data_IF_143606309619
#
_entry.id   IF_143606309619
#
_cell.length_a   1.000
_cell.length_b   1.000
_cell.length_c   1.000
_cell.angle_alpha   90.00
_cell.angle_beta   90.00
_cell.angle_gamma   90.00
#
_symmetry.space_group_name_H-M   'P 1'
#
loop_
_entity.id
_entity.type
_entity.pdbx_description
1 polymer ?
#
# COMPACT_ATOMS: atom_id res chain seq x y z
N UNK A 1 -29.70 -13.69 -10.31
CA UNK A 1 -29.55 -14.86 -8.83
C UNK A 1 -28.73 -15.91 -9.49
N UNK A 2 -27.84 -15.75 -8.84
CA UNK A 2 -26.41 -17.27 -8.60
C UNK A 2 -27.38 -18.25 -9.01
N UNK A 3 -27.17 -18.99 -9.68
CA UNK A 3 -28.08 -20.47 -9.51
C UNK A 3 -27.26 -21.20 -8.30
N UNK A 4 -28.07 -21.81 -7.15
CA UNK A 4 -27.85 -22.00 -6.11
C UNK A 4 -26.88 -23.53 -6.74
N UNK A 5 -26.05 -23.64 -6.09
CA UNK A 5 -25.22 -25.26 -6.05
C UNK A 5 -25.87 -25.95 -5.47
N UNK A 6 -26.45 -27.33 -5.69
CA UNK A 6 -27.27 -28.03 -5.70
C UNK A 6 -26.74 -29.67 -5.45
N UNK A 7 -25.80 -29.88 -4.16
CA UNK A 7 -25.33 -30.85 -3.77
C UNK A 7 -26.36 -31.96 -3.98
N UNK A 8 -26.36 -32.90 -5.08
CA UNK A 8 -27.24 -34.02 -4.90
C UNK A 8 -27.06 -35.46 -4.67
N UNK A 9 -25.62 -35.27 -4.58
CA UNK A 9 -24.98 -36.88 -3.64
C UNK A 9 -23.96 -36.26 -2.46
N UNK A 10 -24.51 -36.93 -1.19
CA UNK A 10 -23.64 -36.91 -0.11
C UNK A 10 -22.46 -37.53 -0.32
N UNK A 11 -21.59 -36.72 -0.15
CA UNK A 11 -19.91 -36.82 -0.35
C UNK A 11 -19.13 -37.15 1.05
N UNK A 12 -18.54 -38.22 1.31
CA UNK A 12 -17.20 -38.31 2.64
C UNK A 12 -16.36 -36.67 2.48
N UNK A 13 -16.70 -36.11 3.08
CA UNK A 13 -14.99 -34.40 3.33
C UNK A 13 -13.76 -35.52 2.88
N UNK A 14 -13.10 -35.38 1.73
CA UNK A 14 -11.82 -35.67 1.99
C UNK A 14 -10.68 -35.63 2.96
N UNK A 15 -9.97 -36.06 3.65
CA UNK A 15 -8.82 -35.90 4.83
C UNK A 15 -8.53 -34.36 4.78
N UNK A 16 -8.28 -34.02 3.84
CA UNK A 16 -7.65 -32.59 3.34
C UNK A 16 -8.78 -31.10 3.98
N UNK A 17 -10.02 -31.57 3.65
CA UNK A 17 -10.71 -30.52 4.06
C UNK A 17 -11.00 -30.91 5.60
N UNK A 18 -11.19 -31.81 6.24
CA UNK A 18 -11.23 -31.99 7.65
C UNK A 18 -9.95 -31.10 8.46
N UNK A 19 -9.04 -31.27 7.73
CA UNK A 19 -7.64 -30.91 8.14
C UNK A 19 -7.66 -29.12 8.31
N UNK A 20 -8.28 -29.03 6.84
CA UNK A 20 -8.18 -27.09 6.59
C UNK A 20 -9.49 -26.82 7.68
N UNK A 21 -10.63 -27.54 7.96
CA UNK A 21 -11.39 -26.68 8.98
C UNK A 21 -10.74 -27.48 10.47
N UNK A 22 -9.78 -28.05 10.95
CA UNK A 22 -9.39 -27.90 11.97
C UNK A 22 -7.92 -26.83 11.97
N UNK A 23 -7.30 -26.42 11.18
CA UNK A 23 -6.25 -25.35 11.30
C UNK A 23 -7.58 -24.08 11.53
N UNK A 24 -8.30 -24.11 10.50
CA UNK A 24 -9.09 -22.47 10.65
C UNK A 24 -9.61 -22.92 12.01
N UNK A 25 -10.25 -23.62 12.78
CA UNK A 25 -10.42 -23.41 13.60
C UNK A 25 -9.55 -23.54 15.06
N UNK A 26 -8.15 -23.35 14.93
CA UNK A 26 -6.98 -23.36 15.39
C UNK A 26 -6.21 -21.86 15.58
N UNK A 27 -6.84 -21.43 14.22
CA UNK A 27 -5.91 -20.10 13.81
C UNK A 27 -7.79 -19.14 14.74
N UNK A 28 -8.91 -19.76 14.31
CA UNK A 28 -9.81 -18.71 15.23
C UNK A 28 -9.83 -18.75 16.68
N UNK A 29 -9.15 -20.14 17.27
CA UNK A 29 -9.00 -19.79 19.10
C UNK A 29 -7.24 -18.66 19.09
N UNK A 30 -6.56 -18.98 18.16
CA UNK A 30 -5.41 -18.09 18.04
C UNK A 30 -5.67 -16.64 18.19
N UNK A 31 -7.05 -16.14 16.87
CA UNK A 31 -7.11 -14.63 17.18
C UNK A 31 -7.88 -14.28 17.96
N UNK A 32 -8.68 -15.25 19.09
CA UNK A 32 -9.66 -14.56 20.02
C UNK A 32 -8.55 -14.95 21.41
N UNK A 33 -7.72 -15.08 21.65
CA UNK A 33 -6.35 -14.83 22.52
C UNK A 33 -5.81 -13.62 21.98
N UNK A 34 -5.82 -13.20 21.13
CA UNK A 34 -4.61 -11.81 20.66
C UNK A 34 -5.81 -10.93 21.11
N UNK A 35 -6.94 -11.10 20.41
CA UNK A 35 -7.92 -10.05 20.83
C UNK A 35 -7.89 -9.55 21.93
N UNK A 36 -8.31 -10.74 22.68
CA UNK A 36 -8.65 -10.37 24.58
C UNK A 36 -7.43 -9.70 24.89
N UNK A 37 -6.06 -10.37 24.93
CA UNK A 37 -4.94 -9.80 25.04
C UNK A 37 -4.91 -8.08 24.78
N UNK A 38 -4.85 -7.76 23.79
CA UNK A 38 -4.18 -6.81 23.21
C UNK A 38 -5.32 -5.55 22.67
N UNK A 39 -6.38 -5.79 22.79
CA UNK A 39 -7.55 -4.79 22.31
C UNK A 39 -8.30 -4.80 23.38
N UNK A 40 -8.94 -3.26 23.56
CA UNK A 40 -9.74 -2.76 24.80
C UNK A 40 -11.41 -3.04 24.17
N UNK A 41 -11.99 -2.56 25.10
CA UNK A 41 -13.67 -2.74 25.26
C UNK A 41 -14.22 -2.27 24.30
N UNK A 42 -13.22 -1.03 23.87
CA UNK A 42 -13.55 0.21 22.37
C UNK A 42 -12.87 -0.76 21.10
N UNK A 43 -12.15 -1.86 21.15
CA UNK A 43 -11.65 -2.28 19.67
C UNK A 43 -10.09 -1.32 19.61
N UNK A 44 -9.47 -0.71 20.68
CA UNK A 44 -8.90 0.07 20.66
C UNK A 44 -7.12 -1.29 20.85
N UNK A 45 -6.33 -1.04 20.12
CA UNK A 45 -5.10 -2.02 19.77
C UNK A 45 -4.19 -0.83 21.43
N UNK A 46 -3.52 -1.84 22.35
CA UNK A 46 -2.85 -1.43 23.58
C UNK A 46 -1.52 -1.31 23.35
N UNK A 47 -1.45 -0.44 22.58
CA UNK A 47 -0.15 0.10 21.75
C UNK A 47 -0.17 1.65 22.22
N UNK A 48 1.36 2.24 22.02
CA UNK A 48 1.53 3.51 21.99
C UNK A 48 1.27 3.84 20.54
N UNK A 49 -0.15 4.85 20.53
CA UNK A 49 -0.34 5.01 19.10
C UNK A 49 0.88 6.24 18.62
N UNK A 50 0.95 6.21 17.25
CA UNK A 50 2.53 6.72 16.71
C UNK A 50 1.94 7.27 15.31
N UNK A 51 2.54 8.30 15.06
CA UNK A 51 2.44 8.91 13.26
C UNK A 51 3.86 8.25 13.11
N UNK A 52 4.17 7.57 11.70
CA UNK A 52 5.25 7.82 10.67
C UNK A 52 5.22 6.37 9.37
N UNK A 53 6.00 6.35 8.96
CA UNK A 53 6.11 5.30 8.10
C UNK A 53 6.91 4.02 8.78
N UNK A 54 7.55 3.33 10.22
CA UNK A 54 7.70 2.67 10.43
C UNK A 54 7.07 2.06 11.98
N UNK A 55 6.19 3.28 12.14
CA UNK A 55 5.14 2.73 13.70
C UNK A 55 3.83 3.15 13.49
N UNK A 56 3.15 3.46 12.39
CA UNK A 56 2.54 4.06 12.03
C UNK A 56 0.81 3.46 12.59
N UNK A 57 -0.29 4.13 11.74
CA UNK A 57 -1.49 3.67 11.97
C UNK A 57 -1.84 2.64 11.58
N UNK A 58 -0.95 2.00 10.38
CA UNK A 58 -0.92 0.53 9.49
C UNK A 58 -0.24 0.01 9.96
N UNK A 59 0.96 -0.29 10.24
CA UNK A 59 1.13 -1.47 11.81
C UNK A 59 0.34 -1.54 12.82
N UNK A 60 -0.43 -0.51 13.30
CA UNK A 60 -1.34 -0.91 14.47
C UNK A 60 -2.43 -2.40 13.85
N UNK A 61 -2.92 -1.26 12.70
CA UNK A 61 -4.28 -1.99 12.20
C UNK A 61 -4.01 -3.85 11.33
N UNK A 62 -2.85 -3.93 11.09
CA UNK A 62 -2.06 -4.96 10.47
C UNK A 62 -2.23 -6.21 11.25
N UNK A 63 -2.65 -6.30 12.83
CA UNK A 63 -2.37 -7.15 14.26
C UNK A 63 -3.49 -7.71 13.47
N UNK A 64 -4.40 -6.98 12.96
CA UNK A 64 -5.75 -8.23 12.29
C UNK A 64 -5.64 -8.45 10.59
N UNK A 65 -4.72 -8.09 10.19
CA UNK A 65 -4.04 -8.46 8.48
C UNK A 65 -4.74 -10.35 8.75
N UNK A 66 -5.21 -10.26 7.36
CA UNK A 66 -5.96 -11.44 7.23
C UNK A 66 -7.21 -12.27 7.89
N UNK A 67 -7.76 -11.35 8.67
CA UNK A 67 -8.91 -11.98 9.61
C UNK A 67 -10.05 -11.51 8.86
N UNK A 68 -10.60 -10.62 7.89
CA UNK A 68 -11.12 -10.46 6.84
C UNK A 68 -11.26 -11.95 5.87
N UNK A 69 -10.26 -11.95 5.66
CA UNK A 69 -9.78 -13.58 4.32
C UNK A 69 -10.18 -15.04 5.33
N UNK A 70 -10.04 -14.70 6.44
CA UNK A 70 -9.84 -16.09 7.18
C UNK A 70 -11.77 -16.07 8.13
N UNK A 71 -12.39 -15.12 8.11
CA UNK A 71 -13.89 -15.35 8.27
C UNK A 71 -14.27 -15.76 6.55
N UNK A 72 -14.27 -15.50 5.67
CA UNK A 72 -14.17 -15.64 4.25
C UNK A 72 -13.93 -16.86 4.26
N UNK A 73 -13.14 -17.91 4.28
CA UNK A 73 -12.50 -18.74 4.06
C UNK A 73 -13.36 -19.93 5.00
N UNK A 74 -14.35 -19.19 5.82
CA UNK A 74 -15.37 -19.75 6.69
C UNK A 74 -15.42 -19.96 8.37
N UNK A 75 -14.21 -19.25 8.90
CA UNK A 75 -14.19 -19.04 10.24
C UNK A 75 -15.13 -18.81 11.37
N UNK A 76 -15.38 -18.55 12.31
CA UNK A 76 -16.44 -18.70 13.41
C UNK A 76 -16.69 -16.68 13.15
N UNK A 77 -18.27 -16.74 12.88
CA UNK A 77 -18.35 -15.28 13.09
C UNK A 77 -18.37 -14.25 14.02
N UNK A 78 -17.43 -15.24 15.24
CA UNK A 78 -16.26 -14.51 16.06
C UNK A 78 -15.57 -13.41 15.56
N UNK A 79 -14.61 -13.81 14.61
CA UNK A 79 -13.82 -13.29 13.74
C UNK A 79 -14.31 -12.12 13.36
N UNK A 80 -14.93 -12.15 12.47
CA UNK A 80 -15.73 -10.76 11.74
C UNK A 80 -16.44 -9.84 13.29
N UNK A 81 -16.89 -10.03 13.72
CA UNK A 81 -16.73 -9.33 15.10
C UNK A 81 -16.19 -8.50 15.78
N UNK A 82 -15.30 -9.18 15.90
CA UNK A 82 -13.61 -8.83 16.66
C UNK A 82 -12.79 -8.09 15.54
N UNK A 83 -12.93 -8.38 14.27
CA UNK A 83 -12.30 -7.63 13.12
C UNK A 83 -12.53 -6.26 13.11
N UNK A 84 -14.12 -6.22 12.84
CA UNK A 84 -15.50 -5.12 13.19
C UNK A 84 -15.02 -4.03 14.14
N UNK A 85 -15.16 -4.90 15.51
CA UNK A 85 -14.79 -3.93 16.72
C UNK A 85 -13.45 -3.84 16.89
N UNK A 86 -12.18 -4.01 15.53
CA UNK A 86 -10.54 -3.32 16.25
C UNK A 86 -10.61 -2.52 14.70
N UNK A 87 -11.37 -2.55 13.92
CA UNK A 87 -11.72 -1.59 12.72
C UNK A 87 -12.24 -0.20 13.50
N UNK A 88 -13.11 -0.18 13.48
CA UNK A 88 -14.41 0.61 14.03
C UNK A 88 -12.87 1.25 15.31
N UNK A 89 -12.14 0.51 16.26
CA UNK A 89 -11.69 1.23 17.03
C UNK A 89 -10.36 1.68 16.28
N UNK A 90 -9.82 1.42 15.78
CA UNK A 90 -8.82 1.58 15.14
C UNK A 90 -9.10 3.26 14.48
N UNK A 91 -10.00 3.49 13.54
CA UNK A 91 -10.44 4.49 13.20
C UNK A 91 -10.77 5.94 14.25
N UNK A 92 -11.63 5.48 15.42
CA UNK A 92 -11.35 6.02 16.28
C UNK A 92 -10.21 6.78 17.12
N UNK A 93 -9.20 5.90 17.22
CA UNK A 93 -8.21 5.66 18.10
C UNK A 93 -7.18 6.40 17.65
N UNK A 94 -6.95 6.46 16.31
CA UNK A 94 -5.76 7.27 15.54
C UNK A 94 -7.14 8.72 14.96
N UNK A 95 -7.95 8.39 15.03
CA UNK A 95 -8.66 9.92 15.06
C UNK A 95 -8.31 11.03 16.12
N UNK A 96 -8.59 10.19 17.21
CA UNK A 96 -8.12 10.95 18.34
C UNK A 96 -6.67 11.46 18.58
N UNK A 97 -5.55 10.11 18.29
CA UNK A 97 -4.18 10.85 18.10
C UNK A 97 -3.75 11.64 17.49
N UNK A 98 -2.85 12.49 17.89
CA UNK A 98 -2.50 13.89 17.48
C UNK A 98 -1.11 13.96 17.19
N UNK A 99 -0.30 15.02 16.42
CA UNK A 99 0.86 15.02 16.60
C UNK A 99 1.61 16.17 16.79
N UNK A 100 2.21 16.73 17.79
CA UNK A 100 2.90 18.07 17.67
C UNK A 100 3.63 18.71 17.20
N UNK A 101 4.48 18.23 16.93
CA UNK A 101 5.63 18.32 15.46
C UNK A 101 5.44 18.63 14.42
N UNK A 102 4.75 17.39 13.99
CA UNK A 102 4.63 16.78 12.72
C UNK A 102 3.30 17.85 11.76
N UNK A 103 3.47 18.53 11.37
CA UNK A 103 2.35 19.24 11.10
C UNK A 103 0.64 18.21 10.20
N UNK A 104 1.26 17.52 9.61
CA UNK A 104 0.67 16.48 8.93
C UNK A 104 -0.64 16.15 9.79
N UNK A 105 -0.42 15.53 10.98
CA UNK A 105 -0.96 15.23 12.11
C UNK A 105 -1.73 15.60 13.17
N UNK A 106 -0.96 16.89 13.04
CA UNK A 106 -1.87 18.11 14.42
C UNK A 106 -3.29 17.89 14.92
N UNK A 107 -4.27 17.31 13.47
CA UNK A 107 -5.62 17.42 13.78
C UNK A 107 -6.02 16.07 13.92
N UNK A 108 -5.36 15.00 14.45
CA UNK A 108 -5.64 13.70 13.96
C UNK A 108 -4.94 13.11 12.84
N UNK A 109 -4.50 11.71 12.78
CA UNK A 109 -3.63 10.92 12.57
C UNK A 109 -4.60 10.05 10.71
N UNK A 110 -5.59 9.78 11.36
CA UNK A 110 -7.06 9.42 10.30
C UNK A 110 -7.88 10.98 10.64
N UNK A 111 -8.87 11.35 9.20
CA UNK A 111 -9.42 12.83 9.06
C UNK A 111 -10.47 11.64 8.42
N UNK A 112 -11.49 11.66 8.22
CA UNK A 112 -12.93 10.97 7.84
C UNK A 112 -12.64 9.43 7.40
N UNK A 113 -11.91 8.81 8.58
CA UNK A 113 -11.96 7.69 8.31
C UNK A 113 -10.37 7.30 7.80
N UNK A 114 -9.96 7.97 7.31
CA UNK A 114 -9.04 7.68 6.10
C UNK A 114 -7.40 8.11 6.57
N UNK A 115 -6.22 7.77 6.27
CA UNK A 115 -4.66 8.66 6.65
C UNK A 115 -4.97 9.75 6.25
N UNK A 116 -4.12 10.64 6.89
CA UNK A 116 -4.43 12.40 6.57
C UNK A 116 -3.39 12.98 5.01
N UNK A 117 -2.32 11.91 5.35
CA UNK A 117 -1.28 11.62 4.26
C UNK A 117 -0.26 10.58 4.59
N UNK A 118 1.37 10.60 4.03
CA UNK A 118 1.89 9.25 3.56
C UNK A 118 1.45 8.58 2.52
N UNK A 119 2.47 7.77 2.08
CA UNK A 119 2.29 6.90 0.95
C UNK A 119 1.36 5.06 1.02
N UNK A 120 1.29 4.86 -0.47
CA UNK A 120 0.43 3.73 -0.55
C UNK A 120 1.33 2.57 -0.47
N UNK A 121 2.66 2.95 0.39
CA UNK A 121 3.08 1.50 1.16
C UNK A 121 2.25 0.98 2.33
N UNK A 122 2.22 2.57 3.16
CA UNK A 122 1.74 2.29 4.19
C UNK A 122 -0.04 2.41 4.27
N UNK A 123 -0.78 3.34 3.21
CA UNK A 123 -1.88 2.57 2.71
C UNK A 123 -2.44 1.52 2.52
N UNK A 124 -1.57 1.09 1.77
CA UNK A 124 -1.87 -0.25 1.39
C UNK A 124 -2.14 -1.43 2.42
N UNK A 125 -1.05 -1.29 3.24
CA UNK A 125 -0.65 -1.79 4.75
C UNK A 125 -1.57 -2.25 5.80
N UNK A 126 -2.31 -0.69 5.81
CA UNK A 126 -3.70 -0.99 6.97
C UNK A 126 -4.30 -0.99 5.83
N UNK A 127 -4.76 -0.80 4.87
CA UNK A 127 -6.01 -1.18 3.67
C UNK A 127 -6.37 -2.66 3.49
N UNK A 128 -5.33 -3.27 3.88
CA UNK A 128 -5.75 -4.76 3.29
C UNK A 128 -6.71 -5.57 4.57
N UNK A 129 -6.98 -4.86 6.18
CA UNK A 129 -7.83 -5.12 6.54
C UNK A 129 -9.06 -4.78 6.35
N UNK A 130 -9.35 -3.69 5.36
CA UNK A 130 -10.61 -3.00 5.02
C UNK A 130 -11.35 -3.95 3.80
N UNK A 131 -10.24 -3.89 2.58
CA UNK A 131 -9.95 -4.02 1.49
C UNK A 131 -11.25 -5.41 1.14
N UNK A 132 -11.07 -6.25 2.06
CA UNK A 132 -11.16 -7.64 2.26
C UNK A 132 -12.94 -7.85 2.69
N UNK A 133 -13.81 -6.24 3.20
CA UNK A 133 -14.52 -7.06 4.19
C UNK A 133 -15.68 -7.04 3.71
N UNK A 134 -16.03 -6.55 2.07
CA UNK A 134 -17.16 -7.02 1.43
C UNK A 134 -17.13 -8.57 1.00
N UNK A 135 -16.26 -9.46 0.95
CA UNK A 135 -16.43 -10.83 1.38
C UNK A 135 -17.34 -11.45 2.53
N UNK A 136 -17.36 -10.89 3.53
CA UNK A 136 -18.23 -11.24 4.34
C UNK A 136 -19.38 -10.91 5.01
N UNK A 137 -19.56 -9.47 4.54
CA UNK A 137 -20.49 -8.27 5.16
C UNK A 137 -20.85 -7.36 4.29
N UNK A 138 -20.85 -7.78 2.50
CA UNK A 138 -20.89 -6.51 1.20
C UNK A 138 -22.04 -5.69 1.73
N UNK A 139 -23.32 -6.18 2.57
CA UNK A 139 -24.22 -5.21 2.77
C UNK A 139 -24.34 -3.85 4.12
N UNK A 140 -22.82 -3.93 4.87
CA UNK A 140 -22.44 -3.07 5.93
C UNK A 140 -22.63 -1.49 5.46
N UNK A 141 -23.51 -0.93 5.89
CA UNK A 141 -23.74 0.45 6.05
C UNK A 141 -22.76 1.31 5.77
N UNK A 142 -21.62 1.45 6.83
CA UNK A 142 -20.66 1.71 7.30
C UNK A 142 -19.25 1.74 6.19
N UNK A 143 -19.49 0.24 5.79
CA UNK A 143 -18.50 -0.26 4.45
C UNK A 143 -18.87 0.76 3.47
N UNK A 144 -20.24 0.28 2.89
CA UNK A 144 -20.64 1.08 1.70
C UNK A 144 -20.29 3.06 1.55
N UNK A 145 -20.49 3.37 2.97
CA UNK A 145 -20.29 4.71 2.94
C UNK A 145 -18.58 5.39 2.70
N UNK A 146 -17.43 4.36 3.55
CA UNK A 146 -16.31 4.14 3.53
C UNK A 146 -15.74 3.55 1.87
N UNK A 147 -16.31 2.83 1.19
CA UNK A 147 -16.00 2.06 0.11
C UNK A 147 -16.18 3.47 -0.85
N UNK A 148 -17.10 4.25 -0.73
CA UNK A 148 -17.41 5.73 -1.92
C UNK A 148 -16.58 6.42 -1.46
N UNK A 149 -16.28 7.11 0.35
CA UNK A 149 -15.71 8.60 0.43
C UNK A 149 -13.89 7.77 -0.35
N UNK A 150 -13.54 6.56 0.10
CA UNK A 150 -12.18 6.80 -0.15
C UNK A 150 -11.73 6.84 -1.58
N UNK A 151 -12.89 6.12 -2.64
CA UNK A 151 -12.33 6.49 -3.72
C UNK A 151 -12.77 7.74 -4.21
N UNK A 152 -13.65 8.37 -3.35
CA UNK A 152 -13.88 10.07 -3.49
C UNK A 152 -12.87 10.61 -3.57
N UNK A 153 -12.18 10.66 -2.31
CA UNK A 153 -10.34 11.17 -2.23
C UNK A 153 -9.42 11.07 -3.55
N UNK A 154 -9.59 9.96 -4.75
CA UNK A 154 -8.88 10.17 -5.58
C UNK A 154 -9.66 10.00 -6.92
N UNK A 155 -11.22 10.47 -6.90
CA UNK A 155 -11.77 11.11 -7.80
C UNK A 155 -12.30 12.52 -7.78
N UNK A 156 -11.45 13.59 -6.89
CA UNK A 156 -11.85 14.37 -6.50
C UNK A 156 -13.56 14.95 -6.46
N UNK A 157 -14.22 14.03 -5.70
CA UNK A 157 -15.62 14.00 -5.33
C UNK A 157 -15.66 14.46 -3.75
N UNK A 158 -14.38 14.76 -3.33
CA UNK A 158 -13.95 15.59 -2.09
C UNK A 158 -13.16 16.54 -2.14
N UNK A 159 -13.87 17.94 -1.87
CA UNK A 159 -12.84 18.70 -2.22
C UNK A 159 -12.17 19.43 -1.46
N UNK A 160 -11.61 18.91 -0.50
CA UNK A 160 -10.54 18.99 0.45
C UNK A 160 -9.26 17.86 0.18
N UNK A 161 -9.98 16.56 -0.47
CA UNK A 161 -8.87 15.72 -1.14
C UNK A 161 -8.74 15.94 -2.72
N UNK A 162 -7.67 17.20 -3.11
CA UNK A 162 -7.39 17.03 -4.60
C UNK A 162 -6.18 15.90 -4.45
N UNK A 163 -6.04 15.17 -4.93
CA UNK A 163 -5.14 14.17 -4.65
C UNK A 163 -4.53 13.52 -6.33
N UNK A 164 -5.95 14.14 -7.27
CA UNK A 164 -6.26 13.51 -8.91
C UNK A 164 -5.98 14.59 -9.58
N UNK A 165 -5.16 14.84 -10.33
CA UNK A 165 -5.25 15.54 -11.57
C UNK A 165 -6.12 15.01 -12.46
N UNK A 166 -7.22 15.63 -12.95
CA UNK A 166 -7.85 14.64 -14.43
C UNK A 166 -7.27 14.91 -15.30
N UNK A 167 -6.37 16.27 -15.70
CA UNK A 167 -5.88 16.26 -17.05
C UNK A 167 -4.64 15.85 -17.41
N UNK A 168 -3.78 15.52 -16.61
CA UNK A 168 -2.51 14.52 -16.47
C UNK A 168 -2.87 13.24 -16.08
N UNK A 169 -4.18 12.63 -15.92
CA UNK A 169 -3.98 11.77 -15.06
C UNK A 169 -2.94 11.40 -14.07
N UNK A 170 -2.86 11.60 -13.37
CA UNK A 170 -1.81 11.58 -12.63
C UNK A 170 -2.97 11.58 -10.75
N UNK A 171 -1.91 11.12 -9.43
CA UNK A 171 -2.18 11.31 -8.37
C UNK A 171 -1.04 12.09 -7.97
N UNK A 172 -0.90 13.24 -7.76
CA UNK A 172 -0.04 14.57 -7.85
C UNK A 172 1.29 14.69 -6.36
N UNK A 173 1.03 13.49 -5.76
CA UNK A 173 2.12 13.22 -4.68
C UNK A 173 1.97 11.68 -4.32
N UNK A 174 3.61 11.32 -4.23
CA UNK A 174 3.66 9.88 -3.23
C UNK A 174 3.07 10.10 -1.57
N UNK A 175 3.51 11.30 -1.05
CA UNK A 175 2.55 11.86 0.21
C UNK A 175 1.23 12.55 -0.34
N UNK A 176 -0.25 11.26 -0.25
CA UNK A 176 -1.26 11.60 -0.35
C UNK A 176 -2.33 11.22 0.36
N UNK A 177 -3.75 11.59 0.50
CA UNK A 177 -4.53 11.00 1.44
C UNK A 177 -5.76 12.00 1.62
N UNK A 178 -6.66 11.61 2.82
CA UNK A 178 -7.70 12.52 3.02
C UNK A 178 -7.39 14.13 3.47
N UNK A 179 -6.73 14.59 3.34
CA UNK A 179 -6.32 15.51 3.15
C UNK A 179 -5.49 16.43 1.96
N UNK A 180 -5.79 15.36 1.09
CA UNK A 180 -4.59 16.00 -0.55
C UNK A 180 -3.26 15.79 -0.44
N UNK A 181 -2.65 15.99 -1.43
CA UNK A 181 -0.66 15.98 -2.02
C UNK A 181 -0.66 16.62 -0.84
N UNK A 182 0.40 15.93 -0.73
CA UNK A 182 2.02 17.16 0.04
C UNK A 182 2.56 17.69 -1.05
N UNK A 183 2.55 18.76 -1.54
CA UNK A 183 2.91 19.64 -3.09
C UNK A 183 4.40 20.52 -2.04
N UNK A 184 5.34 19.64 -1.61
CA UNK A 184 6.45 20.10 -1.21
C UNK A 184 7.22 19.09 -0.88
N UNK A 185 8.98 19.13 -0.99
CA UNK A 185 9.56 17.90 -0.24
C UNK A 185 9.20 17.48 1.41
N UNK A 186 9.38 16.20 1.40
CA UNK A 186 9.17 15.69 2.36
C UNK A 186 10.28 15.92 3.33
N UNK A 187 10.14 16.15 4.98
CA UNK A 187 11.21 16.01 5.77
C UNK A 187 11.27 14.60 6.65
N UNK A 188 12.27 14.36 6.75
CA UNK A 188 12.54 13.21 7.85
C UNK A 188 11.68 12.99 9.10
N UNK A 189 11.11 14.73 9.80
CA UNK A 189 10.43 14.30 10.56
C UNK A 189 8.38 14.01 9.76
N UNK A 190 8.22 14.56 8.72
CA UNK A 190 7.17 13.73 8.16
C UNK A 190 6.91 12.40 8.14
N UNK A 191 8.17 11.55 8.04
CA UNK A 191 8.28 9.81 7.75
C UNK A 191 8.19 9.84 9.43
N UNK A 192 9.01 10.25 10.09
CA UNK A 192 9.46 9.04 11.55
C UNK A 192 8.15 9.70 12.64
N UNK A 193 7.47 10.95 12.62
CA UNK A 193 6.84 11.42 13.53
C UNK A 193 7.46 12.10 14.54
N UNK A 194 6.66 12.44 15.78
CA UNK A 194 7.14 12.89 16.44
C UNK A 194 8.30 12.22 17.59
N UNK A 195 9.48 13.43 17.93
CA UNK A 195 10.30 12.41 19.23
C UNK A 195 9.76 11.29 19.92
N UNK A 196 10.20 10.13 20.59
CA UNK A 196 9.95 9.47 21.62
C UNK A 196 10.95 8.81 21.95
N UNK A 197 11.06 8.04 23.47
CA UNK A 197 12.09 7.46 24.28
C UNK A 197 12.23 6.38 22.95
N UNK A 198 13.16 5.84 22.24
CA UNK A 198 13.36 4.49 21.73
C UNK A 198 14.73 3.37 22.42
N UNK A 199 15.54 4.14 22.99
CA UNK A 199 16.30 3.63 23.83
C UNK A 199 16.21 2.86 24.67
N UNK A 200 16.12 1.63 24.91
CA UNK A 200 15.88 0.44 25.93
C UNK A 200 14.72 0.78 26.82
N UNK A 201 13.46 1.13 25.50
CA UNK A 201 12.16 1.11 25.64
C UNK A 201 11.51 0.27 24.42
N UNK A 202 11.74 0.20 23.40
CA UNK A 202 11.02 -0.44 21.97
C UNK A 202 12.30 -1.50 21.45
N UNK A 203 11.92 -1.90 20.78
CA UNK A 203 12.49 -3.33 19.64
C UNK A 203 12.42 -2.96 18.30
N UNK A 204 13.00 -2.02 17.46
CA UNK A 204 12.69 -1.62 16.18
C UNK A 204 12.85 -2.53 14.82
N UNK A 205 11.69 -2.94 14.16
CA UNK A 205 12.07 -3.84 13.14
C UNK A 205 13.18 -3.61 12.57
N UNK A 206 13.40 -2.09 12.36
CA UNK A 206 14.85 -2.05 11.06
C UNK A 206 16.15 -2.09 12.40
N UNK A 207 15.88 -1.76 13.24
CA UNK A 207 17.39 -1.68 14.21
C UNK A 207 17.72 -0.24 15.12
N UNK A 208 17.00 0.83 14.24
CA UNK A 208 17.29 2.04 14.99
C UNK A 208 17.50 1.80 16.78
N UNK A 209 18.25 2.20 17.15
CA UNK A 209 18.81 2.31 18.82
C UNK A 209 18.10 3.63 18.92
N UNK A 210 17.81 4.88 19.15
CA UNK A 210 17.36 5.86 19.38
C UNK A 210 17.12 6.88 17.77
N UNK A 211 15.88 7.81 18.61
CA UNK A 211 15.52 8.92 18.00
C UNK A 211 15.90 9.33 16.56
N UNK A 212 17.18 9.42 16.65
CA UNK A 212 18.12 10.11 15.69
C UNK A 212 18.54 9.26 14.73
N UNK A 213 18.53 8.03 15.00
CA UNK A 213 18.87 7.00 13.87
C UNK A 213 17.49 6.79 13.19
N UNK A 214 16.40 7.10 13.57
CA UNK A 214 14.71 6.78 12.83
C UNK A 214 15.21 8.34 12.09
N UNK A 215 15.49 9.29 12.52
CA UNK A 215 15.34 10.39 11.59
C UNK A 215 16.14 10.25 10.21
N UNK A 216 17.64 9.76 11.35
CA UNK A 216 18.51 9.76 9.54
C UNK A 216 18.46 8.01 8.30
N UNK A 217 17.32 7.28 9.21
CA UNK A 217 16.67 6.75 8.15
C UNK A 217 15.76 7.38 6.93
N UNK A 218 14.77 8.30 7.31
CA UNK A 218 14.38 9.08 6.50
C UNK A 218 14.70 10.45 5.77
N UNK A 219 16.13 10.99 6.00
CA UNK A 219 16.67 11.83 5.84
C UNK A 219 16.84 12.26 3.84
N UNK A 220 16.82 10.29 2.96
CA UNK A 220 17.10 10.30 1.92
C UNK A 220 15.62 10.14 1.40
N UNK A 221 15.02 10.34 2.01
CA UNK A 221 12.75 10.13 1.56
C UNK A 221 12.51 11.08 1.42
N UNK A 222 12.85 12.24 0.78
CA UNK A 222 12.20 13.75 0.65
C UNK A 222 11.84 13.77 -0.80
N UNK A 223 11.83 13.33 -1.81
CA UNK A 223 11.34 13.84 -3.19
C UNK A 223 10.00 13.06 -3.49
N UNK A 224 8.88 13.25 -3.43
CA UNK A 224 7.55 12.93 -2.99
C UNK A 224 6.47 13.83 -3.88
N UNK A 225 6.81 14.98 -4.50
CA UNK A 225 5.80 15.73 -5.61
C UNK A 225 5.99 14.95 -6.64
N UNK A 226 4.62 14.75 -7.27
CA UNK A 226 4.67 14.17 -8.58
C UNK A 226 3.80 12.51 -8.26
N UNK A 227 3.56 12.24 -9.48
CA UNK A 227 3.32 10.60 -9.21
C UNK A 227 3.80 9.62 -9.45
N UNK A 228 4.01 8.49 -8.59
CA UNK A 228 5.00 7.47 -8.37
C UNK A 228 3.90 5.97 -8.97
N UNK A 229 5.34 5.03 -9.54
CA UNK A 229 4.08 4.04 -9.36
C UNK A 229 3.22 3.28 -8.29
N UNK A 230 4.10 3.58 -7.05
CA UNK A 230 3.31 3.12 -5.96
C UNK A 230 1.92 3.72 -5.38
N UNK A 231 1.54 4.32 -6.06
CA UNK A 231 -0.01 5.09 -6.21
C UNK A 231 -0.66 4.47 -6.72
N UNK A 232 -0.18 3.70 -8.10
CA UNK A 232 -1.46 2.59 -8.46
C UNK A 232 -1.51 1.31 -7.56
N UNK A 233 -1.15 1.09 -6.39
CA UNK A 233 -1.95 0.48 -5.28
C UNK A 233 -3.51 1.20 -5.08
N UNK A 234 -3.57 2.51 -5.07
CA UNK A 234 -4.86 3.29 -4.96
C UNK A 234 -6.05 3.18 -6.12
N UNK A 235 -5.91 2.07 -6.75
CA UNK A 235 -6.85 1.56 -7.86
C UNK A 235 -7.53 0.88 -6.77
N UNK A 236 -7.11 0.06 -6.01
CA UNK A 236 -7.87 -0.85 -5.31
C UNK A 236 -8.85 -0.43 -4.83
N UNK A 237 -8.50 1.01 -4.14
CA UNK A 237 -10.16 1.74 -3.86
C UNK A 237 -11.42 1.84 -4.76
N UNK A 238 -11.13 1.77 -5.89
CA UNK A 238 -12.14 1.88 -6.91
C UNK A 238 -12.62 0.75 -7.41
N UNK A 239 -11.58 -0.53 -7.60
CA UNK A 239 -11.92 -1.86 -7.80
C UNK A 239 -13.45 -2.16 -5.96
N UNK A 240 -12.68 -2.14 -5.33
CA UNK A 240 -13.69 -1.95 -3.81
C UNK A 240 -14.79 -1.38 -4.12
N UNK A 241 -15.25 -0.28 -4.34
CA UNK A 241 -16.55 0.76 -4.77
C UNK A 241 -17.23 -0.13 -5.59
N UNK A 242 -16.12 -0.45 -7.27
CA UNK A 242 -16.99 -0.93 -8.16
C UNK A 242 -17.73 -2.02 -7.55
N UNK A 243 -17.09 -3.07 -6.96
CA UNK A 243 -17.73 -4.50 -6.69
C UNK A 243 -18.43 -4.27 -5.46
N UNK A 244 -18.70 -3.14 -5.14
CA UNK A 244 -19.63 -2.99 -3.79
C UNK A 244 -20.75 -2.39 -4.15
N UNK A 245 -20.82 -1.65 -5.18
CA UNK A 245 -22.23 -0.50 -5.64
C UNK A 245 -22.16 -0.77 -7.44
N UNK A 246 -21.40 -1.34 -7.89
CA UNK A 246 -21.87 -1.75 -9.68
C UNK A 246 -21.79 -0.13 -10.52
N UNK A 247 -21.33 0.97 -9.70
CA UNK A 247 -21.25 2.15 -10.50
C UNK A 247 -19.81 2.13 -11.48
N UNK A 248 -20.44 1.90 -12.72
CA UNK A 248 -19.05 2.15 -13.84
C UNK A 248 -17.59 2.91 -13.60
N UNK A 249 -18.76 4.50 -12.66
CA UNK A 249 -17.41 5.71 -12.59
C UNK A 249 -15.98 5.12 -11.92
N UNK A 250 -16.37 3.87 -10.84
CA UNK A 250 -14.76 3.25 -10.45
C UNK A 250 -14.45 2.68 -11.25
N UNK A 251 -14.60 1.58 -12.34
CA UNK A 251 -14.26 1.12 -13.32
C UNK A 251 -14.06 2.00 -14.28
N UNK A 252 -14.46 3.05 -14.76
CA UNK A 252 -13.84 4.24 -15.71
C UNK A 252 -11.91 4.58 -15.10
N UNK A 253 -12.36 5.42 -13.83
CA UNK A 253 -11.80 6.15 -13.65
C UNK A 253 -10.36 5.70 -13.43
N UNK A 254 -10.37 3.75 -13.07
CA UNK A 254 -9.37 3.16 -12.67
C UNK A 254 -8.48 2.87 -14.11
N UNK A 255 -9.29 2.61 -14.98
CA UNK A 255 -8.73 2.04 -16.22
C UNK A 255 -8.48 3.25 -16.73
N UNK A 256 -8.97 4.22 -16.62
CA UNK A 256 -8.22 5.60 -17.29
C UNK A 256 -6.95 6.01 -16.82
N UNK A 257 -6.34 5.80 -15.66
CA UNK A 257 -5.45 6.16 -14.43
C UNK A 257 -4.22 5.01 -15.04
N UNK A 258 -4.90 3.60 -15.15
CA UNK A 258 -3.61 1.97 -15.27
C UNK A 258 -3.57 2.32 -16.93
N UNK A 259 -4.34 2.75 -17.60
CA UNK A 259 -4.08 3.20 -18.91
C UNK A 259 -2.67 4.59 -19.02
N UNK A 260 -2.71 5.46 -19.04
CA UNK A 260 -2.15 6.57 -18.75
C UNK A 260 -0.51 5.97 -18.56
N UNK A 261 -0.54 4.91 -16.93
CA UNK A 261 1.31 4.67 -16.97
C UNK A 261 1.25 3.72 -17.16
N UNK A 262 0.65 3.01 -18.42
CA UNK A 262 0.72 2.16 -19.67
C UNK A 262 1.40 2.71 -20.55
N UNK A 263 0.78 3.12 -21.04
CA UNK A 263 1.54 4.67 -22.04
C UNK A 263 2.73 4.93 -21.38
N UNK A 264 3.14 5.51 -20.32
CA UNK A 264 4.02 5.85 -19.93
C UNK A 264 4.98 5.06 -19.33
N UNK A 265 5.01 4.31 -19.33
CA UNK A 265 5.92 2.70 -19.51
C UNK A 265 6.42 2.36 -20.81
N UNK A 266 5.47 2.05 -22.15
CA UNK A 266 6.17 2.26 -23.42
C UNK A 266 6.75 3.52 -23.82
N UNK A 267 6.06 4.71 -23.59
CA UNK A 267 7.22 6.23 -23.82
C UNK A 267 8.91 5.94 -23.15
N UNK A 268 8.92 5.44 -22.68
CA UNK A 268 9.87 4.99 -21.82
C UNK A 268 10.70 3.74 -21.73
N UNK A 269 10.41 2.86 -22.84
CA UNK A 269 11.16 1.66 -23.42
C UNK A 269 10.85 0.95 -22.66
N UNK A 270 9.67 0.75 -22.77
CA UNK A 270 8.82 -0.29 -21.64
C UNK A 270 8.96 -0.49 -20.05
N UNK A 271 9.63 0.54 -19.68
CA UNK A 271 9.49 0.31 -18.47
C UNK A 271 9.04 1.53 -17.59
N UNK A 272 8.48 1.36 -16.39
CA UNK A 272 7.68 2.23 -16.01
C UNK A 272 8.91 3.53 -15.47
N UNK A 273 8.39 4.60 -15.14
CA UNK A 273 9.05 6.05 -14.69
C UNK A 273 9.36 5.53 -13.32
N UNK A 274 10.08 5.96 -12.65
CA UNK A 274 9.75 6.70 -11.13
C UNK A 274 8.86 7.74 -10.79
N UNK A 275 8.99 8.63 -11.58
CA UNK A 275 8.39 9.70 -11.40
C UNK A 275 7.50 10.51 -12.56
N UNK A 276 6.66 10.89 -12.14
CA UNK A 276 5.66 12.32 -13.59
C UNK A 276 5.56 13.20 -12.78
N UNK A 277 6.11 14.11 -13.47
CA UNK A 277 5.70 15.43 -13.67
C UNK A 277 3.90 15.96 -13.09
N UNK A 278 4.40 17.17 -12.51
CA UNK A 278 2.96 17.71 -12.10
C UNK A 278 2.66 18.48 -13.68
N UNK A 279 3.46 18.47 -14.43
CA UNK A 279 2.85 19.25 -15.64
C UNK A 279 2.56 17.47 -16.36
N UNK A 280 2.57 16.26 -16.06
CA UNK A 280 2.19 15.17 -16.82
C UNK A 280 4.06 14.68 -17.50
N UNK A 281 5.05 15.29 -17.59
CA UNK A 281 6.21 15.15 -18.32
C UNK A 281 6.80 13.72 -17.35
N UNK A 282 7.81 13.22 -17.94
CA UNK A 282 7.94 11.76 -17.23
C UNK A 282 9.39 12.59 -16.32
N UNK A 283 9.59 11.97 -15.30
CA UNK A 283 10.46 12.74 -14.58
C UNK A 283 10.76 14.29 -14.19
N UNK A 284 9.14 14.56 -14.58
CA UNK A 284 9.08 16.06 -13.83
C UNK A 284 9.41 17.01 -12.64
N UNK A 285 9.41 15.70 -12.00
CA UNK A 285 9.67 16.38 -10.19
C UNK A 285 10.97 15.57 -9.65
N UNK A 286 11.70 15.36 -10.71
CA UNK A 286 13.16 14.87 -10.58
C UNK A 286 14.06 15.12 -11.80
N UNK A 287 13.83 16.51 -11.94
CA UNK A 287 14.99 17.45 -13.03
C UNK A 287 15.05 16.28 -14.39
N UNK A 288 13.72 15.78 -14.76
CA UNK A 288 13.90 14.91 -16.08
C UNK A 288 14.69 13.87 -15.86
N UNK A 289 14.90 12.89 -14.60
CA UNK A 289 15.40 11.95 -14.16
C UNK A 289 13.97 11.07 -14.65
N UNK A 290 13.63 10.17 -15.60
CA UNK A 290 12.73 9.25 -15.47
C UNK A 290 13.09 8.45 -14.14
N UNK A 291 14.12 7.97 -13.69
CA UNK A 291 14.31 6.97 -12.30
C UNK A 291 14.22 7.13 -11.19
N UNK A 292 14.15 9.03 -11.16
CA UNK A 292 14.57 9.57 -9.80
C UNK A 292 13.00 9.79 -9.11
N UNK A 293 13.24 10.27 -7.79
CA UNK A 293 12.01 10.31 -6.57
C UNK A 293 12.30 9.61 -5.22
N UNK A 294 11.39 9.69 -4.53
CA UNK A 294 11.05 8.41 -3.67
C UNK A 294 10.89 7.26 -4.10
N UNK A 295 11.48 6.30 -3.54
CA UNK A 295 11.64 4.73 -3.75
C UNK A 295 11.21 4.75 -5.66
N UNK A 296 12.18 5.82 -6.27
CA UNK A 296 13.01 5.56 -7.46
C UNK A 296 13.81 4.60 -7.66
N UNK A 297 14.10 3.89 -9.24
CA UNK A 297 15.16 2.67 -9.41
C UNK A 297 16.21 3.38 -9.09
N UNK A 298 16.95 4.84 -8.45
CA UNK A 298 18.11 4.94 -8.02
C UNK A 298 18.04 5.08 -7.08
N UNK A 299 16.86 4.47 -5.66
CA UNK A 299 16.49 5.05 -4.62
C UNK A 299 17.70 4.06 -3.98
N UNK A 300 18.63 4.36 -3.43
CA UNK A 300 19.88 3.94 -2.70
C UNK A 300 20.04 4.81 -1.39
N UNK A 301 19.51 4.07 0.22
CA UNK A 301 19.73 5.31 1.30
C UNK A 301 21.18 4.18 1.95
N UNK A 302 21.28 5.18 3.30
CA UNK A 302 22.17 4.74 4.50
C UNK A 302 21.16 4.26 5.26
N UNK A 303 21.95 2.86 5.57
CA UNK A 303 21.22 1.96 7.15
C UNK A 303 21.55 2.91 7.86
N UNK A 304 21.44 3.53 8.79
CA UNK A 304 21.81 4.83 10.21
C UNK A 304 22.87 3.55 10.66
N UNK A 305 21.92 2.32 11.50
CA UNK A 305 22.76 1.61 12.22
C UNK A 305 23.87 0.94 12.15
N UNK A 306 24.43 0.43 10.89
CA UNK A 306 25.13 0.26 10.19
C UNK A 306 26.73 0.63 9.10
N UNK A 307 25.93 1.98 8.35
CA UNK A 307 26.25 2.66 7.45
C UNK A 307 26.78 2.01 6.21
N UNK A 308 25.50 0.55 5.95
CA UNK A 308 25.88 0.04 4.95
C UNK A 308 24.82 0.83 3.69
N UNK A 309 25.23 0.56 2.48
CA UNK A 309 24.05 0.96 1.81
C UNK A 309 23.06 0.41 1.21
N UNK A 310 21.66 0.44 1.17
CA UNK A 310 20.39 -0.18 1.44
C UNK A 310 19.71 -0.23 -0.47
N UNK A 311 19.68 -0.83 -1.06
CA UNK A 311 18.69 -0.25 -2.57
C UNK A 311 17.51 -0.72 -2.05
N UNK A 312 16.22 0.80 -2.45
CA UNK A 312 14.95 0.35 -1.86
C UNK A 312 14.42 0.62 -2.82
N UNK A 313 14.18 0.35 -4.22
CA UNK A 313 13.26 1.31 -5.13
C UNK A 313 12.08 -0.05 -4.63
N UNK A 314 10.90 0.75 -5.14
CA UNK A 314 9.70 0.79 -5.30
C UNK A 314 8.22 0.18 -6.00
N UNK A 315 9.25 0.41 -7.48
CA UNK A 315 8.78 -0.22 -8.90
C UNK A 315 8.01 -1.21 -9.05
N UNK A 316 8.28 -2.38 -8.16
CA UNK A 316 7.03 -3.50 -8.43
C UNK A 316 5.83 -3.26 -7.82
N UNK A 317 5.70 -2.92 -6.53
CA UNK A 317 4.76 -2.03 -5.76
C UNK A 317 3.29 -1.48 -7.10
N UNK A 318 3.89 -1.42 -8.10
CA UNK A 318 3.00 -0.81 -9.21
C UNK A 318 2.08 -1.61 -9.94
N UNK A 319 2.37 -2.93 -9.57
CA UNK A 319 1.72 -4.28 -10.53
C UNK A 319 0.38 -4.08 -9.75
N UNK A 320 -0.07 -3.97 -8.35
CA UNK A 320 -1.16 -3.61 -7.85
C UNK A 320 -2.78 -2.93 -9.17
N UNK A 321 -1.67 -2.21 -9.56
CA UNK A 321 -2.80 -1.26 -10.61
C UNK A 321 -3.12 -1.70 -11.92
N UNK A 322 -2.35 -2.64 -12.39
CA UNK A 322 -2.29 -3.82 -13.32
C UNK A 322 -2.91 -5.28 -13.14
N UNK A 323 -2.81 -5.20 -11.98
CA UNK A 323 -3.70 -6.78 -11.23
C UNK A 323 -4.88 -6.01 -11.35
N UNK A 324 -5.54 -5.17 -10.67
CA UNK A 324 -6.91 -4.58 -10.92
C UNK A 324 -7.57 -4.28 -11.85
N UNK A 325 -6.80 -3.76 -12.89
CA UNK A 325 -7.18 -3.40 -14.28
C UNK A 325 -7.50 -4.74 -15.21
N UNK A 326 -7.06 -5.85 -15.10
CA UNK A 326 -6.57 -7.51 -14.67
C UNK A 326 -7.99 -7.67 -14.65
N UNK A 327 -8.23 -7.58 -13.37
CA UNK A 327 -9.40 -8.05 -13.11
C UNK A 327 -10.82 -7.42 -13.10
N UNK A 328 -11.05 -5.89 -13.39
CA UNK A 328 -12.31 -5.70 -13.80
C UNK A 328 -12.37 -5.97 -15.61
N UNK A 329 -11.54 -5.81 -15.87
CA UNK A 329 -11.70 -5.86 -17.49
C UNK A 329 -11.65 -7.18 -18.33
N UNK A 330 -10.49 -8.72 -17.96
CA UNK A 330 -10.30 -9.54 -18.23
C UNK A 330 -9.11 -9.62 -19.43
N UNK A 331 -8.52 -8.05 -19.49
CA UNK A 331 -7.41 -7.89 -20.85
C UNK A 331 -5.97 -7.95 -20.24
N UNK A 332 -5.58 -9.17 -20.88
CA UNK A 332 -4.08 -9.50 -21.04
C UNK A 332 -3.45 -8.34 -20.99
N UNK A 333 -3.57 -7.30 -21.84
CA UNK A 333 -2.39 -6.50 -22.13
C UNK A 333 -2.19 -5.54 -20.83
N UNK A 334 -2.88 -5.41 -19.56
CA UNK A 334 -2.18 -4.97 -18.38
C UNK A 334 -1.02 -5.99 -17.80
N UNK A 335 -0.86 -7.06 -17.72
CA UNK A 335 0.07 -8.49 -17.77
C UNK A 335 1.00 -8.16 -18.58
N UNK A 336 1.15 -8.12 -19.55
CA UNK A 336 2.06 -8.05 -20.88
C UNK A 336 2.67 -6.39 -20.76
N UNK A 337 2.24 -5.39 -20.04
CA UNK A 337 3.16 -3.99 -19.41
C UNK A 337 3.88 -4.34 -18.72
N UNK A 338 4.01 -5.30 -17.42
CA UNK A 338 4.54 -5.50 -16.32
C UNK A 338 5.66 -6.94 -17.37
N UNK A 339 5.10 -7.72 -18.33
CA UNK A 339 6.45 -8.77 -18.97
C UNK A 339 7.06 -7.97 -19.77
N UNK A 340 6.89 -6.64 -20.34
CA UNK A 340 7.85 -6.43 -21.21
C UNK A 340 8.88 -5.11 -20.02
N UNK A 341 8.50 -4.46 -18.88
CA UNK A 341 9.11 -4.43 -18.02
C UNK A 341 10.01 -5.70 -17.49
N UNK A 342 10.48 -6.51 -17.23
CA UNK A 342 10.78 -7.57 -17.22
C UNK A 342 12.15 -8.11 -17.93
N UNK A 343 11.22 -8.09 -19.30
CA UNK A 343 12.38 -8.13 -20.32
C UNK A 343 13.26 -6.76 -20.36
N UNK A 344 12.81 -6.10 -20.73
CA UNK A 344 13.27 -4.54 -20.94
C UNK A 344 14.32 -4.45 -19.59
N UNK A 345 14.11 -4.68 -18.44
CA UNK A 345 15.19 -4.70 -17.29
C UNK A 345 16.18 -5.68 -17.55
N UNK A 346 16.04 -6.99 -17.70
CA UNK A 346 16.66 -8.25 -17.65
C UNK A 346 17.63 -8.28 -19.41
N UNK A 347 17.07 -7.71 -20.09
CA UNK A 347 17.81 -7.45 -21.30
C UNK A 347 19.22 -6.78 -21.32
N UNK A 348 19.44 -6.14 -20.13
CA UNK A 348 20.68 -5.39 -19.35
C UNK A 348 21.64 -6.24 -19.29
N UNK A 349 21.34 -7.41 -18.83
CA UNK A 349 22.10 -7.95 -18.44
C UNK A 349 23.96 -8.86 -18.66
N UNK A 350 24.86 -8.90 -17.79
CA UNK A 350 26.04 -9.10 -17.97
C UNK A 350 26.34 -10.24 -17.71
N UNK A 351 27.59 -10.96 -18.65
CA UNK A 351 28.42 -11.82 -18.55
C UNK A 351 29.95 -11.57 -17.31
N UNK A 352 29.89 -11.92 -16.32
CA UNK A 352 31.00 -11.57 -15.48
C UNK A 352 31.20 -12.61 -14.35
N UNK A 353 32.54 -12.91 -14.51
CA UNK A 353 33.01 -13.85 -13.63
C UNK A 353 32.32 -15.50 -13.62
N UNK A 354 32.33 -15.67 -15.15
CA UNK A 354 31.71 -17.11 -15.52
C UNK A 354 29.95 -17.29 -14.79
N UNK A 355 29.29 -16.12 -14.78
CA UNK A 355 27.92 -16.17 -14.44
C UNK A 355 27.05 -15.13 -15.31
N UNK A 356 25.67 -14.98 -15.28
CA UNK A 356 25.00 -14.08 -15.75
C UNK A 356 24.70 -13.21 -14.30
N UNK A 357 24.78 -12.33 -14.52
CA UNK A 357 24.37 -10.66 -13.58
C UNK A 357 23.16 -10.17 -14.29
N UNK A 358 22.28 -9.77 -13.70
CA UNK A 358 21.23 -9.24 -13.96
C UNK A 358 21.32 -7.65 -13.02
N UNK A 359 20.51 -6.51 -13.69
CA UNK A 359 20.49 -5.41 -12.76
C UNK A 359 19.19 -5.28 -12.13
N UNK A 360 19.02 -4.50 -10.76
CA UNK A 360 18.08 -4.69 -10.05
C UNK A 360 17.82 -2.79 -9.81
N UNK A 361 19.04 -2.07 -10.30
CA UNK A 361 18.81 -0.56 -10.23
C UNK A 361 19.17 0.36 -12.00
N UNK A 362 19.07 1.72 -11.35
CA UNK A 362 19.43 2.40 -12.64
C UNK A 362 19.02 3.90 -12.32
N UNK A 363 20.44 4.28 -11.89
CA UNK A 363 20.65 5.79 -12.11
C UNK A 363 21.53 6.69 -13.12
N UNK A 364 22.55 7.47 -12.74
CA UNK A 364 22.78 8.82 -13.50
C UNK A 364 23.93 7.75 -14.69
N UNK A 365 24.44 7.06 -13.96
CA UNK A 365 26.00 5.69 -15.35
C UNK A 365 24.79 4.99 -15.40
N UNK A 366 23.72 4.96 -15.32
CA UNK A 366 22.84 3.38 -15.69
C UNK A 366 22.72 2.29 -14.78
N UNK A 367 22.62 1.02 -15.44
CA UNK A 367 22.10 0.24 -14.56
C UNK A 367 23.21 -0.20 -13.41
N UNK A 368 22.55 -0.70 -11.99
CA UNK A 368 23.19 -1.05 -10.68
C UNK A 368 23.18 -2.30 -10.04
N UNK A 369 23.38 -2.74 -8.98
CA UNK A 369 23.10 -3.30 -8.32
C UNK A 369 22.79 -4.67 -9.18
N UNK A 370 23.95 -5.06 -9.72
CA UNK A 370 23.64 -6.41 -10.56
C UNK A 370 23.68 -7.92 -9.43
N UNK A 371 23.17 -8.79 -9.54
CA UNK A 371 22.77 -9.77 -8.99
C UNK A 371 22.34 -11.36 -9.92
N UNK A 372 22.93 -12.51 -9.60
CA UNK A 372 22.65 -13.76 -10.20
C UNK A 372 21.02 -14.20 -10.43
N UNK A 373 20.39 -13.28 -9.99
CA UNK A 373 19.11 -13.77 -9.96
C UNK A 373 17.85 -12.61 -10.44
N UNK A 374 17.90 -12.76 -12.23
CA UNK A 374 16.83 -12.28 -12.79
C UNK A 374 15.99 -11.23 -12.03
N UNK A 375 15.88 -9.59 -12.31
CA UNK A 375 15.10 -8.88 -11.92
C UNK A 375 13.26 -9.59 -12.03
N UNK A 376 12.50 -9.43 -11.16
CA UNK A 376 11.54 -10.93 -10.88
C UNK A 376 10.70 -10.11 -9.89
N UNK A 377 10.85 -8.71 -9.43
CA UNK A 377 9.40 -8.46 -8.58
C UNK A 377 8.08 -7.98 -9.59
#
# INVERSE_FOLDING_TARGET
MPLPVIVKTPLKPPFWAVLERKLIDAQTQACQRIFRKYFDERGYLLCVPRWGGNDGSDDAIENLAGWPLLHALGASDSILEMYKLGWEGHLLQYTEAKTVEVELARDGMLYKEFPVSLDWFHHGESMSVFNLQGLSDPNNESFMTRVRRYAGFYMNEDPQAKNYDPEHKIIKSLFNGSRGPLLRKATALDWAGDPFEVEDRFDTAHGERNFAEMLAHFEEYTDVVGDHPLNLAATTLAVNAFMATGDPKYSDWLIDYVDAWSQRAADNGDILPSNIGLDGTIGGEADGEWYGGCYGWNFTVTVPQTGEKAHRNSISRGIAGFGNALLLTGNQFYVDVWRKMLEAVNSNAKFTDGKTVYPHMYGEDGWYAYSTTPYNE
#
